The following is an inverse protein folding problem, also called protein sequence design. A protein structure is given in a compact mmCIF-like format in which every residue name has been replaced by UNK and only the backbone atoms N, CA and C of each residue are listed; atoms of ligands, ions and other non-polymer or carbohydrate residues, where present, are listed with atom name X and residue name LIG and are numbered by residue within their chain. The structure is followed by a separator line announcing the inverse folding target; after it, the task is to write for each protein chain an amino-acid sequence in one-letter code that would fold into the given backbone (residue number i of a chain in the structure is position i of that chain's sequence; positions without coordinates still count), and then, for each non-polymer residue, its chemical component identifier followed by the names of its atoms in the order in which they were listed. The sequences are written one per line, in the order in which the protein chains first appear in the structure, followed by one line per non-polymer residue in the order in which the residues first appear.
data_IF_154643222688
#
_entry.id   IF_154643222688
#
_cell.length_a   1.000
_cell.length_b   1.000
_cell.length_c   1.000
_cell.angle_alpha   90.00
_cell.angle_beta   90.00
_cell.angle_gamma   90.00
#
_symmetry.space_group_name_H-M   'P 1'
#
loop_
_entity.id
_entity.type
_entity.pdbx_description
1 polymer ?
#
# COMPACT_ATOMS: atom_id res chain seq x y z
N UNK A 1 12.97 -11.70 -4.37
CA UNK A 1 12.11 -10.72 -5.13
C UNK A 1 11.91 -11.57 -6.69
N UNK A 2 12.94 -12.77 -7.00
CA UNK A 2 13.31 -13.24 -8.59
C UNK A 2 11.77 -13.87 -8.99
N UNK A 3 11.06 -14.45 -8.36
CA UNK A 3 9.59 -14.52 -8.83
C UNK A 3 8.94 -13.59 -9.28
N UNK A 4 8.84 -13.14 -10.47
CA UNK A 4 8.05 -11.68 -11.06
C UNK A 4 6.96 -12.12 -11.94
N UNK A 5 5.99 -13.55 -11.95
CA UNK A 5 5.08 -13.84 -12.71
C UNK A 5 3.82 -12.70 -12.09
N UNK A 6 2.91 -12.97 -13.25
CA UNK A 6 1.73 -12.23 -12.71
C UNK A 6 0.69 -12.25 -11.76
N UNK A 7 0.64 -13.61 -11.48
CA UNK A 7 0.75 -14.31 -10.17
C UNK A 7 1.29 -14.90 -9.14
N UNK A 8 0.86 -13.98 -7.69
CA UNK A 8 1.72 -13.89 -7.23
C UNK A 8 1.26 -14.76 -5.65
N UNK A 9 1.58 -16.04 -5.23
CA UNK A 9 1.53 -16.42 -3.64
C UNK A 9 2.15 -15.90 -3.32
N UNK A 10 1.51 -15.16 -1.73
CA UNK A 10 2.52 -14.57 -0.51
C UNK A 10 2.15 -15.38 0.89
N UNK A 11 3.16 -14.97 1.36
CA UNK A 11 2.54 -15.59 2.75
C UNK A 11 3.70 -14.76 3.71
N UNK A 12 2.47 -13.55 4.08
CA UNK A 12 3.04 -11.98 4.53
C UNK A 12 3.27 -12.19 6.41
N UNK A 13 4.40 -12.71 6.22
CA UNK A 13 4.94 -12.94 7.95
C UNK A 13 5.43 -11.45 8.11
N UNK A 14 5.04 -10.58 8.36
CA UNK A 14 5.74 -9.24 8.36
C UNK A 14 5.32 -8.69 9.05
N UNK A 15 3.92 -8.63 9.79
CA UNK A 15 3.37 -7.38 10.71
C UNK A 15 3.36 -8.01 11.90
N UNK A 16 4.38 -7.38 13.31
CA UNK A 16 3.91 -7.75 14.38
C UNK A 16 2.86 -6.64 15.51
N UNK A 17 1.87 -6.43 14.41
CA UNK A 17 0.94 -5.15 14.95
C UNK A 17 -0.12 -6.05 15.80
N UNK A 18 -0.33 -7.19 16.32
CA UNK A 18 -0.73 -7.96 16.91
C UNK A 18 -0.32 -8.38 18.49
N UNK A 19 1.16 -7.95 18.76
CA UNK A 19 1.51 -8.25 19.51
C UNK A 19 2.05 -6.72 19.98
N UNK A 20 2.05 -6.18 21.18
CA UNK A 20 2.08 -4.75 22.02
C UNK A 20 3.58 -5.16 21.44
N UNK A 21 4.44 -6.17 22.17
CA UNK A 21 6.20 -5.90 21.94
C UNK A 21 6.74 -6.30 20.32
N UNK A 22 5.63 -6.30 19.30
CA UNK A 22 6.33 -6.55 18.76
C UNK A 22 7.59 -8.02 17.80
N UNK A 23 7.25 -8.90 19.14
CA UNK A 23 8.01 -9.50 18.83
C UNK A 23 7.73 -10.82 17.82
N UNK A 24 6.33 -11.25 18.11
CA UNK A 24 5.69 -12.20 17.09
C UNK A 24 4.73 -11.57 15.83
N UNK A 25 5.06 -13.10 14.85
CA UNK A 25 4.26 -11.96 14.05
C UNK A 25 2.96 -12.90 13.23
N UNK A 26 2.07 -12.47 12.89
CA UNK A 26 0.29 -12.75 12.49
C UNK A 26 1.00 -13.50 11.43
N UNK A 27 0.66 -14.96 11.41
CA UNK A 27 0.36 -15.60 9.74
C UNK A 27 -0.71 -14.93 9.15
N UNK A 28 -0.26 -14.02 8.17
CA UNK A 28 -1.13 -13.87 6.75
C UNK A 28 -0.37 -14.48 5.20
N UNK A 29 -1.67 -15.06 4.41
CA UNK A 29 -1.55 -15.09 3.34
C UNK A 29 -2.41 -14.35 2.26
N UNK A 30 -2.04 -14.09 1.22
CA UNK A 30 -2.83 -13.52 -0.20
C UNK A 30 -2.12 -14.17 -1.12
N UNK A 31 -3.37 -14.82 -2.15
CA UNK A 31 -2.93 -14.68 -3.57
C UNK A 31 -3.22 -13.28 -4.03
N UNK A 32 -2.16 -13.13 -4.88
CA UNK A 32 -2.33 -11.59 -5.93
C UNK A 32 -2.14 -11.99 -7.30
N UNK A 33 -3.52 -11.16 -7.99
CA UNK A 33 -3.29 -11.03 -9.66
C UNK A 33 -2.89 -9.85 -9.92
N UNK A 34 -2.07 -9.92 -10.40
CA UNK A 34 -1.64 -8.57 -11.19
C UNK A 34 -2.93 -7.97 -12.63
N UNK A 35 -3.50 -7.02 -11.77
CA UNK A 35 -4.94 -6.50 -12.61
C UNK A 35 -4.02 -5.71 -13.95
N UNK A 36 -4.78 -6.58 -15.08
CA UNK A 36 -4.65 -6.02 -16.26
C UNK A 36 -5.32 -4.64 -16.55
N UNK A 37 -6.43 -4.48 -15.93
CA UNK A 37 -7.58 -3.39 -16.02
C UNK A 37 -6.29 -2.07 -16.17
N UNK A 38 -5.65 -2.51 -15.33
CA UNK A 38 -4.58 -0.84 -14.64
C UNK A 38 -3.44 -1.82 -15.86
N UNK A 39 -3.34 -1.78 -16.78
CA UNK A 39 -2.08 -1.71 -17.39
C UNK A 39 -0.86 -0.70 -17.82
N UNK A 40 -2.10 0.60 -18.25
CA UNK A 40 -1.63 1.81 -18.49
C UNK A 40 -0.47 2.30 -17.40
N UNK A 41 -1.02 2.52 -15.85
CA UNK A 41 -0.64 2.64 -15.12
C UNK A 41 0.63 1.31 -14.33
N UNK A 42 0.04 0.26 -14.27
CA UNK A 42 1.40 -1.09 -14.08
C UNK A 42 2.73 -0.27 -14.91
N UNK A 43 2.62 0.13 -15.81
CA UNK A 43 3.74 0.86 -17.30
C UNK A 43 4.09 2.05 -16.68
N UNK A 44 3.12 2.50 -15.85
CA UNK A 44 3.93 3.70 -15.39
C UNK A 44 4.70 3.61 -14.18
N UNK A 45 4.13 2.56 -13.10
CA UNK A 45 5.12 2.29 -12.11
C UNK A 45 6.05 1.77 -12.30
N UNK A 46 6.76 1.54 -13.56
CA UNK A 46 7.56 0.72 -14.20
C UNK A 46 8.59 1.53 -14.43
N UNK A 47 8.04 2.90 -15.42
CA UNK A 47 8.66 3.85 -15.76
C UNK A 47 9.14 4.65 -14.69
N UNK A 48 8.37 4.50 -13.39
CA UNK A 48 9.04 5.37 -12.66
C UNK A 48 9.73 4.95 -12.12
N UNK A 49 10.13 3.27 -11.72
CA UNK A 49 11.44 3.07 -11.33
C UNK A 49 12.79 3.21 -12.41
N UNK A 50 12.46 3.14 -13.39
CA UNK A 50 13.67 3.29 -13.96
C UNK A 50 14.24 4.37 -14.21
N UNK A 51 12.99 6.18 -14.24
CA UNK A 51 13.58 7.32 -13.33
C UNK A 51 14.51 6.90 -12.45
N UNK A 52 13.96 6.28 -11.29
CA UNK A 52 14.75 6.78 -10.30
C UNK A 52 15.86 5.71 -10.01
N UNK A 53 16.19 4.18 -10.96
CA UNK A 53 17.41 3.96 -11.33
C UNK A 53 18.41 4.97 -11.51
N UNK A 54 17.94 5.48 -12.66
CA UNK A 54 18.73 6.41 -13.53
C UNK A 54 19.04 7.30 -12.57
N UNK A 55 18.36 8.13 -12.15
CA UNK A 55 18.69 9.15 -10.91
C UNK A 55 19.73 9.16 -10.39
N UNK A 56 20.02 7.38 -9.35
CA UNK A 56 20.35 7.38 -8.89
C UNK A 56 21.81 6.86 -8.82
N UNK A 57 21.80 6.31 -10.33
CA UNK A 57 23.23 6.31 -10.87
C UNK A 57 23.87 7.42 -11.42
N UNK A 58 23.58 8.48 -11.21
CA UNK A 58 23.96 9.59 -11.76
C UNK A 58 24.68 10.46 -10.21
N UNK A 59 24.46 9.81 -9.01
CA UNK A 59 25.08 10.20 -8.20
C UNK A 59 26.41 9.23 -7.42
N UNK A 60 27.38 9.41 -7.19
CA UNK A 60 28.49 8.79 -6.41
C UNK A 60 28.61 8.43 -5.39
N UNK A 61 27.58 8.96 -4.36
CA UNK A 61 27.26 8.27 -3.00
C UNK A 61 27.33 6.79 -2.76
N UNK A 62 27.98 5.94 -1.68
CA UNK A 62 27.77 4.97 -1.36
C UNK A 62 26.12 4.44 -1.02
N UNK A 63 25.38 5.75 -0.04
CA UNK A 63 23.92 4.93 -0.27
C UNK A 63 23.35 5.37 -1.34
N UNK A 64 23.91 5.66 -3.17
CA UNK A 64 22.74 5.63 -3.96
C UNK A 64 23.82 4.22 -4.73
N UNK A 65 24.91 3.83 -4.18
CA UNK A 65 25.28 2.49 -4.82
C UNK A 65 24.57 1.25 -4.73
N UNK A 66 24.76 1.36 -3.05
CA UNK A 66 23.86 -0.21 -2.46
C UNK A 66 22.46 0.32 -2.49
N UNK A 67 21.74 1.47 -2.67
CA UNK A 67 20.09 1.40 -3.23
C UNK A 67 19.74 1.08 -4.64
N UNK A 68 20.86 1.26 -5.41
CA UNK A 68 20.33 0.76 -6.87
C UNK A 68 20.14 -0.89 -7.24
N UNK A 69 20.99 -1.58 -6.48
CA UNK A 69 20.89 -2.77 -6.78
C UNK A 69 19.60 -3.52 -6.05
N UNK A 70 19.11 -2.95 -4.84
CA UNK A 70 17.65 -3.52 -4.31
C UNK A 70 16.76 -2.69 -4.96
N UNK A 71 16.94 -1.38 -5.81
CA UNK A 71 15.81 -0.82 -6.62
C UNK A 71 15.40 -1.92 -8.10
N UNK A 72 16.56 -2.18 -8.15
CA UNK A 72 15.93 -2.91 -9.76
C UNK A 72 15.47 -3.98 -9.20
N UNK A 73 15.90 -4.58 -8.35
CA UNK A 73 15.26 -5.92 -8.06
C UNK A 73 13.91 -5.71 -7.36
N UNK A 74 14.08 -5.00 -6.93
CA UNK A 74 11.86 -4.39 -6.34
C UNK A 74 11.04 -4.09 -7.47
N UNK A 75 9.77 -4.67 -7.13
CA UNK A 75 8.75 -4.69 -7.89
C UNK A 75 7.54 -3.74 -7.69
N UNK A 76 6.80 -3.64 -7.95
CA UNK A 76 5.67 -2.55 -7.91
C UNK A 76 4.53 -3.06 -8.82
N UNK A 77 3.44 -3.23 -8.50
CA UNK A 77 2.62 -2.94 -9.66
C UNK A 77 0.59 -3.56 -8.69
N UNK A 78 0.10 -2.79 -9.33
CA UNK A 78 -1.47 -3.21 -8.61
C UNK A 78 -1.74 -4.61 -9.34
N UNK A 79 -2.85 -4.75 -8.10
CA UNK A 79 -3.27 -6.24 -7.74
C UNK A 79 -4.62 -6.20 -7.33
N UNK A 80 -4.77 -7.85 -8.01
CA UNK A 80 -6.15 -7.62 -7.49
C UNK A 80 -6.19 -9.51 -6.83
N UNK A 81 -6.72 -9.18 -5.45
CA UNK A 81 -6.54 -10.02 -4.13
C UNK A 81 -8.01 -11.09 -4.31
N UNK A 82 -8.18 -11.98 -5.22
CA UNK A 82 -9.17 -13.32 -4.88
C UNK A 82 -9.36 -13.72 -3.50
N UNK A 83 -8.18 -13.90 -2.46
CA UNK A 83 -7.95 -14.33 -1.75
C UNK A 83 -6.80 -13.69 -0.57
N UNK A 84 -7.55 -13.22 0.97
CA UNK A 84 -6.65 -13.11 1.66
C UNK A 84 -7.04 -13.88 3.11
N UNK A 85 -6.13 -13.88 4.06
CA UNK A 85 -6.59 -14.33 5.24
C UNK A 85 -5.27 -13.67 6.16
N UNK A 86 -5.97 -14.18 7.67
CA UNK A 86 -4.90 -13.43 8.43
C UNK A 86 -5.58 -12.21 8.79
N UNK A 87 -4.84 -11.06 9.58
CA UNK A 87 -5.40 -9.40 10.08
C UNK A 87 -5.98 -8.56 8.43
N UNK A 88 -5.58 -9.26 7.64
CA UNK A 88 -5.78 -8.30 6.16
C UNK A 88 -7.64 -8.58 6.01
N UNK A 89 -8.46 -9.78 6.86
CA UNK A 89 -9.29 -9.40 6.90
C UNK A 89 -10.10 -8.43 7.78
N UNK A 90 -9.39 -8.57 8.98
CA UNK A 90 -9.92 -7.53 9.85
C UNK A 90 -9.58 -5.45 9.29
N UNK A 91 -8.93 -5.60 8.65
CA UNK A 91 -7.58 -4.65 8.10
C UNK A 91 -7.50 -4.60 6.77
N UNK A 92 -8.22 -3.82 5.94
CA UNK A 92 -7.67 -3.83 4.36
C UNK A 92 -6.60 -3.29 4.52
N UNK A 93 -5.03 -3.44 3.83
CA UNK A 93 -4.05 -2.45 3.14
C UNK A 93 -4.67 -1.98 1.81
N UNK A 94 -4.51 -0.86 1.51
CA UNK A 94 -4.22 -0.59 0.30
C UNK A 94 -3.29 -0.53 -0.36
N UNK A 95 -1.99 -0.75 0.23
CA UNK A 95 -0.83 -1.26 -0.66
C UNK A 95 0.16 -1.36 0.59
N UNK A 96 1.34 -2.17 0.54
CA UNK A 96 2.05 -3.00 1.27
C UNK A 96 3.39 -3.21 0.21
N UNK A 97 4.69 -3.08 0.98
CA UNK A 97 5.58 -3.61 0.90
C UNK A 97 6.31 -4.18 1.87
N UNK A 98 6.81 -5.15 1.09
CA UNK A 98 7.79 -6.53 1.32
C UNK A 98 8.39 -7.36 0.84
N UNK A 99 10.07 -7.74 1.92
CA UNK A 99 9.72 -7.86 3.16
C UNK A 99 10.10 -6.68 3.83
N UNK A 100 9.57 -7.09 5.68
CA UNK A 100 10.01 -5.80 6.65
C UNK A 100 11.35 -6.07 6.87
N UNK A 101 11.67 -7.51 6.41
CA UNK A 101 13.29 -7.56 7.67
C UNK A 101 14.05 -6.74 6.25
N UNK A 102 14.96 -5.92 7.06
CA UNK A 102 15.89 -5.02 6.38
C UNK A 102 17.13 -5.86 5.52
N UNK A 103 17.88 -6.56 6.22
CA UNK A 103 18.79 -7.67 5.44
C UNK A 103 18.45 -7.93 4.48
N UNK A 104 17.62 -8.68 4.25
CA UNK A 104 16.29 -9.00 2.89
C UNK A 104 16.01 -8.15 1.73
N UNK A 105 15.55 -6.67 2.50
CA UNK A 105 15.50 -5.75 1.73
C UNK A 105 16.80 -4.95 0.73
N UNK A 106 17.75 -4.77 1.14
CA UNK A 106 18.70 -4.44 1.34
C UNK A 106 19.65 -5.04 0.05
N UNK A 107 19.42 -6.70 0.23
CA UNK A 107 20.51 -7.34 -0.90
C UNK A 107 19.23 -7.53 -1.86
N UNK A 108 17.55 -8.33 -1.85
CA UNK A 108 17.18 -8.69 -2.81
C UNK A 108 15.71 -7.29 -3.16
N UNK A 109 15.38 -6.18 -2.60
CA UNK A 109 14.72 -5.62 -2.89
C UNK A 109 13.53 -5.64 -2.31
N UNK A 110 12.23 -4.74 -2.43
CA UNK A 110 10.93 -5.38 -1.90
C UNK A 110 9.96 -5.39 -3.36
N UNK A 111 8.71 -6.20 -2.74
CA UNK A 111 7.20 -6.38 -3.44
C UNK A 111 6.47 -5.41 -3.03
N UNK A 112 6.13 -3.88 -3.93
CA UNK A 112 5.01 -3.45 -3.42
C UNK A 112 3.93 -3.74 -4.38
N UNK A 113 2.61 -4.33 -3.81
CA UNK A 113 1.79 -3.98 -4.03
C UNK A 113 0.28 -2.74 -3.69
N UNK A 114 -0.40 -2.86 -4.64
CA UNK A 114 -1.22 -1.70 -4.71
C UNK A 114 -2.61 -2.27 -4.84
N UNK A 115 -3.61 -2.14 -3.87
CA UNK A 115 -4.91 -2.76 -4.12
C UNK A 115 -6.07 -1.82 -4.04
N UNK A 116 -6.35 -1.13 -5.14
CA UNK A 116 -7.48 -0.35 -5.28
C UNK A 116 -9.06 -0.65 -4.89
N UNK A 117 -8.97 -1.66 -4.79
CA UNK A 117 -10.49 -2.48 -4.38
C UNK A 117 -10.63 -1.93 -2.49
N UNK A 118 -9.59 -1.98 -2.12
CA UNK A 118 -9.30 -1.44 -0.41
C UNK A 118 -9.75 0.12 -0.08
N UNK A 119 -9.72 0.50 -1.39
CA UNK A 119 -9.64 2.04 -1.31
C UNK A 119 -10.76 2.43 -1.78
N UNK A 120 -11.75 1.73 -2.27
CA UNK A 120 -13.44 2.28 -2.47
C UNK A 120 -14.30 1.75 -1.22
N UNK A 121 -13.94 1.08 0.33
CA UNK A 121 -15.38 1.44 0.77
C UNK A 121 -16.12 2.61 1.37
N UNK A 122 -15.45 3.80 1.08
CA UNK A 122 -15.97 4.99 1.55
C UNK A 122 -16.70 6.13 0.16
N UNK A 123 -16.83 5.23 -0.92
CA UNK A 123 -17.29 5.89 -2.00
C UNK A 123 -18.81 6.28 -1.50
N UNK A 124 -19.00 4.46 -1.41
CA UNK A 124 -20.72 4.42 -1.52
C UNK A 124 -21.40 4.57 0.07
N UNK A 125 -20.84 5.60 1.41
CA UNK A 125 -21.41 5.86 2.72
C UNK A 125 -21.32 7.24 2.03
N UNK A 126 -20.16 7.78 1.51
CA UNK A 126 -20.38 9.12 1.13
C UNK A 126 -21.52 9.70 0.42
N UNK A 127 -21.85 8.89 -0.65
CA UNK A 127 -22.54 8.66 -2.11
C UNK A 127 -23.94 8.67 -1.50
N UNK A 128 -24.10 7.96 -0.33
CA UNK A 128 -25.38 7.46 0.56
C UNK A 128 -25.81 8.75 1.66
N UNK A 129 -24.96 9.44 1.70
CA UNK A 129 -24.54 10.95 2.62
C UNK A 129 -25.25 12.01 1.75
N UNK A 130 -26.68 12.26 1.33
CA UNK A 130 -26.83 12.93 0.09
C UNK A 130 -28.24 13.48 1.52
N UNK A 131 -28.26 15.42 1.73
CA UNK A 131 -28.53 15.81 2.93
C UNK A 131 -29.78 16.17 2.84
N UNK A 132 -30.44 15.55 1.06
CA UNK A 132 -31.98 15.83 1.04
C UNK A 132 -32.97 14.69 1.66
N UNK A 133 -31.99 13.73 2.10
CA UNK A 133 -33.25 12.34 2.61
C UNK A 133 -33.46 12.80 4.06
N UNK A 134 -32.68 13.78 4.58
CA UNK A 134 -32.85 13.89 6.18
C UNK A 134 -34.33 14.82 6.62
N UNK A 135 -34.73 14.59 7.64
CA UNK A 135 -35.80 15.60 8.41
C UNK A 135 -35.40 16.92 8.09
N UNK A 136 -36.50 17.98 7.66
CA UNK A 136 -35.91 18.98 7.85
C UNK A 136 -35.12 19.65 9.01
N UNK A 137 -35.65 19.18 10.19
CA UNK A 137 -34.58 20.16 11.41
C UNK A 137 -33.48 19.34 11.36
N UNK A 138 -33.07 18.29 11.30
CA UNK A 138 -31.70 18.34 11.23
C UNK A 138 -30.62 18.49 9.80
N UNK A 139 -31.72 19.29 8.83
CA UNK A 139 -30.57 19.89 7.80
C UNK A 139 -29.57 21.11 8.49
N UNK A 140 -30.20 22.18 9.09
CA UNK A 140 -29.64 23.19 9.79
C UNK A 140 -28.50 23.15 10.63
N UNK A 141 -27.92 21.93 11.09
CA UNK A 141 -26.46 21.88 11.61
C UNK A 141 -25.47 20.90 11.30
N UNK A 142 -25.78 20.53 10.12
CA UNK A 142 -24.86 20.39 8.94
C UNK A 142 -23.99 21.39 8.59
N UNK A 143 -23.59 22.12 9.37
CA UNK A 143 -22.03 23.28 8.78
C UNK A 143 -21.22 22.24 8.55
N UNK A 144 -20.44 22.89 7.07
CA UNK A 144 -19.20 21.89 6.70
C UNK A 144 -18.12 21.91 7.56
N UNK A 145 -18.21 22.48 8.61
CA UNK A 145 -16.75 22.66 9.54
C UNK A 145 -16.47 21.94 9.94
N UNK A 146 -16.91 20.24 9.59
CA UNK A 146 -16.38 19.37 10.34
C UNK A 146 -16.32 18.34 9.01
N UNK A 147 -15.56 18.59 7.98
CA UNK A 147 -14.62 17.45 7.17
C UNK A 147 -13.70 17.17 8.10
N UNK A 148 -13.38 15.63 8.19
CA UNK A 148 -12.20 15.32 9.02
C UNK A 148 -10.83 16.05 8.22
N UNK A 149 -10.49 16.98 9.31
CA UNK A 149 -9.05 17.31 8.28
C UNK A 149 -8.51 16.42 8.83
N UNK A 150 -7.67 15.97 7.22
CA UNK A 150 -6.36 14.74 7.79
C UNK A 150 -5.39 15.78 8.39
N UNK A 151 -5.27 15.87 10.09
CA UNK A 151 -4.23 16.66 10.60
C UNK A 151 -3.86 16.15 12.21
N UNK A 152 -3.11 15.50 12.19
CA UNK A 152 -2.99 14.51 13.29
C UNK A 152 -1.24 14.68 13.04
N UNK A 153 -0.78 16.03 12.87
CA UNK A 153 1.08 16.27 13.51
C UNK A 153 0.89 18.32 13.41
N UNK A 154 0.90 18.36 15.02
CA UNK A 154 1.47 19.67 15.13
C UNK A 154 1.30 19.54 16.93
N UNK A 155 2.44 19.10 17.44
CA UNK A 155 3.11 20.00 19.03
C UNK A 155 2.66 19.09 19.66
N UNK A 156 4.29 18.74 20.06
CA UNK A 156 4.43 18.51 21.53
C UNK A 156 6.37 19.24 21.47
N UNK A 157 6.16 20.30 21.54
CA UNK A 157 7.03 20.79 22.69
C UNK A 157 7.28 20.01 24.27
#
# INVERSE_FOLDING_TARGET
MNIRYPTQLVHDIEYGYGDPLRTKVTPEFSIRLMDESYAAENKTISKIQDVMVEYFRKRNGPMAKDGISALQKSLAAIYYLPFQCGVNLYFRFSGQSIPNRSEVRHKEGVKIYFDPSALQPERSLLASWQPESWPAHQRRTASPRWAPSCGMWRHMR
#
